data_IF_803224569985
#
_entry.id   IF_803224569985
#
_cell.length_a   1.000
_cell.length_b   1.000
_cell.length_c   1.000
_cell.angle_alpha   90.00
_cell.angle_beta   90.00
_cell.angle_gamma   90.00
#
_symmetry.space_group_name_H-M   'P 1'
#
loop_
_entity.id
_entity.type
_entity.pdbx_description
1 polymer ?
#
# COMPACT_ATOMS: atom_id res chain seq x y z
N UNK A 1 8.18 -10.78 -5.87
CA UNK A 1 9.44 -10.90 -4.80
C UNK A 1 8.75 -11.78 -3.51
N UNK A 2 7.92 -10.96 -2.88
CA UNK A 2 7.67 -12.02 -2.05
C UNK A 2 6.37 -13.19 -2.02
N UNK A 3 5.70 -12.84 -3.45
CA UNK A 3 4.81 -14.19 -3.73
C UNK A 3 6.17 -15.04 -4.10
N UNK A 4 6.91 -14.96 -4.76
CA UNK A 4 7.48 -15.55 -5.07
C UNK A 4 8.44 -16.97 -3.91
N UNK A 5 8.73 -15.68 -3.08
CA UNK A 5 9.49 -16.23 -1.71
C UNK A 5 8.23 -17.06 -0.93
N UNK A 6 7.17 -16.66 -0.91
CA UNK A 6 6.00 -17.98 -0.30
C UNK A 6 5.83 -18.95 -0.93
N UNK A 7 6.13 -19.01 -2.07
CA UNK A 7 5.78 -20.05 -3.46
C UNK A 7 6.84 -20.97 -3.21
N UNK A 8 8.00 -20.80 -2.87
CA UNK A 8 9.43 -21.24 -2.84
C UNK A 8 8.96 -22.22 -1.51
N UNK A 9 8.64 -21.57 -0.25
CA UNK A 9 7.97 -22.62 0.96
C UNK A 9 6.61 -22.89 0.83
N UNK A 10 6.42 -23.28 -0.43
CA UNK A 10 4.96 -24.13 -0.50
C UNK A 10 3.75 -23.64 -0.48
N UNK A 11 3.99 -21.97 -0.33
CA UNK A 11 2.46 -21.37 -1.02
C UNK A 11 1.82 -21.48 -2.16
N UNK A 12 0.55 -21.08 -2.37
CA UNK A 12 0.15 -20.80 -3.88
C UNK A 12 -0.07 -19.81 -4.11
N UNK A 13 -0.28 -19.06 -4.69
CA UNK A 13 -0.94 -17.68 -5.34
C UNK A 13 -1.54 -17.87 -6.64
N UNK A 14 -3.49 -17.45 -6.37
CA UNK A 14 -4.56 -17.58 -7.02
C UNK A 14 -4.85 -15.96 -7.24
N UNK A 15 -4.92 -15.18 -8.32
CA UNK A 15 -5.21 -14.57 -9.24
C UNK A 15 -6.08 -14.56 -9.96
N UNK A 16 -7.26 -13.49 -10.31
CA UNK A 16 -8.28 -13.16 -10.80
C UNK A 16 -9.39 -14.47 -10.43
N UNK A 17 -9.31 -14.75 -8.66
CA UNK A 17 -10.18 -15.27 -8.48
C UNK A 17 -11.40 -14.76 -7.40
N UNK A 18 -12.55 -14.59 -8.17
CA UNK A 18 -13.47 -14.08 -7.94
C UNK A 18 -14.62 -14.07 -6.76
N UNK A 19 -15.36 -13.23 -6.42
CA UNK A 19 -16.52 -13.20 -5.13
C UNK A 19 -15.63 -13.80 -4.08
N UNK A 20 -14.03 -13.80 -3.61
CA UNK A 20 -13.76 -14.07 -2.11
C UNK A 20 -14.32 -13.90 -0.91
N UNK A 21 -15.15 -14.62 -0.05
CA UNK A 21 -15.55 -14.27 0.87
C UNK A 21 -15.34 -14.89 1.64
N UNK A 22 -15.04 -14.63 2.98
CA UNK A 22 -14.62 -15.02 4.24
C UNK A 22 -15.95 -14.91 5.03
N UNK A 23 -15.61 -16.87 5.44
CA UNK A 23 -17.09 -17.09 6.53
C UNK A 23 -16.63 -16.89 7.59
N UNK A 24 -17.47 -17.25 8.83
CA UNK A 24 -17.43 -17.33 10.10
C UNK A 24 -18.39 -18.34 10.72
N UNK A 25 -17.77 -18.89 11.75
CA UNK A 25 -19.07 -19.49 12.26
C UNK A 25 -19.48 -19.22 13.46
N UNK A 26 -20.76 -19.40 14.36
CA UNK A 26 -21.26 -19.18 15.55
C UNK A 26 -21.27 -18.26 16.05
N UNK A 27 -19.98 -18.61 16.25
CA UNK A 27 -18.71 -17.50 17.26
C UNK A 27 -18.39 -16.14 16.68
N UNK A 28 -18.59 -16.44 15.36
CA UNK A 28 -18.10 -14.90 14.71
C UNK A 28 -16.68 -15.08 14.61
N UNK A 29 -15.78 -16.57 14.38
CA UNK A 29 -14.29 -16.84 14.42
C UNK A 29 -14.67 -16.66 12.78
N UNK A 30 -13.41 -16.75 11.68
CA UNK A 30 -13.06 -17.21 11.03
C UNK A 30 -13.08 -18.83 11.07
N UNK A 31 -13.36 -19.35 9.43
CA UNK A 31 -13.67 -20.51 9.38
C UNK A 31 -12.84 -21.18 7.74
N UNK A 32 -12.87 -19.71 7.17
CA UNK A 32 -12.31 -19.70 6.10
C UNK A 32 -12.40 -19.02 4.76
N UNK A 33 -12.33 -19.46 3.87
CA UNK A 33 -12.22 -18.42 2.55
C UNK A 33 -13.34 -18.99 1.18
N UNK A 34 -14.55 -18.52 0.83
CA UNK A 34 -14.87 -19.30 -0.41
C UNK A 34 -15.13 -18.34 -1.21
N UNK A 35 -14.95 -19.31 -2.24
CA UNK A 35 -14.84 -18.59 -3.72
C UNK A 35 -15.11 -19.61 -4.82
N UNK A 36 -16.27 -18.77 -5.68
CA UNK A 36 -16.59 -19.56 -6.99
C UNK A 36 -17.46 -21.29 -6.09
N UNK A 37 -18.45 -21.23 -4.66
CA UNK A 37 -18.19 -22.49 -4.73
C UNK A 37 -17.64 -23.27 -3.57
N UNK A 38 -16.28 -22.86 -3.93
CA UNK A 38 -15.58 -23.87 -3.48
C UNK A 38 -14.77 -23.34 -2.25
N UNK A 39 -14.66 -23.71 -0.71
CA UNK A 39 -14.34 -23.03 0.59
C UNK A 39 -12.78 -23.86 1.15
N UNK A 40 -12.10 -23.20 0.90
CA UNK A 40 -10.36 -23.11 1.64
C UNK A 40 -10.86 -22.81 2.98
N UNK A 41 -10.58 -23.84 4.09
CA UNK A 41 -10.64 -23.80 5.48
C UNK A 41 -9.47 -23.28 5.71
N UNK A 42 -9.50 -22.46 7.16
CA UNK A 42 -8.27 -21.65 7.51
C UNK A 42 -8.41 -21.25 8.76
N UNK A 43 -7.71 -21.21 9.94
CA UNK A 43 -7.74 -20.39 11.36
C UNK A 43 -7.68 -18.91 11.29
N UNK A 44 -7.20 -18.82 10.92
CA UNK A 44 -6.79 -16.92 10.39
C UNK A 44 -6.48 -16.57 9.02
N UNK A 45 -6.96 -15.41 8.99
CA UNK A 45 -7.41 -14.80 7.39
C UNK A 45 -6.34 -13.00 7.73
N UNK A 46 -5.42 -13.13 6.92
CA UNK A 46 -5.17 -11.71 6.40
C UNK A 46 -5.38 -10.91 4.97
N UNK A 47 -5.77 -9.91 5.22
CA UNK A 47 -6.26 -9.13 4.02
C UNK A 47 -6.25 -7.65 4.18
N UNK A 48 -6.61 -7.15 2.86
CA UNK A 48 -6.54 -5.79 2.91
C UNK A 48 -8.06 -5.40 3.16
N UNK A 49 -8.17 -4.30 3.55
CA UNK A 49 -9.70 -3.64 4.10
C UNK A 49 -10.99 -3.89 3.16
N UNK A 50 -10.43 -4.02 1.92
CA UNK A 50 -12.14 -4.27 0.57
C UNK A 50 -12.34 -5.45 0.80
N UNK A 51 -11.79 -6.54 1.44
CA UNK A 51 -12.55 -8.11 1.97
C UNK A 51 -13.37 -8.05 3.13
N UNK A 52 -12.78 -7.28 4.06
CA UNK A 52 -14.05 -6.62 5.12
C UNK A 52 -14.55 -5.44 5.38
N UNK A 53 -15.21 -5.09 4.67
CA UNK A 53 -15.68 -3.79 4.54
C UNK A 53 -16.36 -3.49 6.09
N UNK A 54 -17.02 -4.48 6.55
CA UNK A 54 -17.81 -4.47 8.19
C UNK A 54 -16.95 -4.35 9.28
N UNK A 55 -15.44 -4.49 9.01
CA UNK A 55 -14.68 -4.74 10.31
C UNK A 55 -13.76 -3.63 9.91
N UNK A 56 -13.85 -2.59 9.35
CA UNK A 56 -12.75 -1.60 9.06
C UNK A 56 -13.77 -0.22 9.49
N UNK A 57 -12.80 1.17 9.33
CA UNK A 57 -13.94 2.53 9.66
C UNK A 57 -12.53 3.20 8.71
N UNK A 58 -13.38 3.91 8.04
CA UNK A 58 -12.77 5.33 7.47
C UNK A 58 -12.04 6.24 8.13
N UNK A 59 -10.59 6.30 7.90
CA UNK A 59 -9.94 7.47 8.62
C UNK A 59 -9.70 8.80 7.66
N UNK A 60 -9.11 8.60 6.47
CA UNK A 60 -9.43 9.86 5.79
C UNK A 60 -9.05 9.48 4.35
N UNK A 61 -8.58 10.45 3.36
CA UNK A 61 -8.41 10.09 2.08
C UNK A 61 -7.08 10.29 1.71
N UNK A 62 -6.87 10.16 0.43
CA UNK A 62 -5.43 10.40 -0.09
C UNK A 62 -6.01 11.15 -1.35
N UNK A 63 -5.31 12.48 -1.64
CA UNK A 63 -5.50 12.93 -2.97
C UNK A 63 -4.04 12.44 -3.85
N UNK A 64 -4.05 11.92 -5.19
CA UNK A 64 -2.80 11.93 -5.83
C UNK A 64 -2.96 12.20 -7.16
N UNK A 65 -1.74 12.81 -7.68
CA UNK A 65 -1.97 13.28 -9.01
C UNK A 65 -0.46 12.20 -9.91
N UNK A 66 -0.82 11.78 -11.02
CA UNK A 66 -0.19 10.83 -11.54
C UNK A 66 0.68 11.93 -13.18
N UNK A 67 1.89 12.28 -13.29
CA UNK A 67 2.16 13.30 -13.69
C UNK A 67 2.80 12.94 -14.86
N UNK A 68 2.84 12.43 -16.09
CA UNK A 68 4.01 12.30 -17.08
C UNK A 68 4.70 13.49 -17.71
N UNK A 69 6.14 13.38 -17.94
CA UNK A 69 6.88 14.41 -18.18
C UNK A 69 7.62 14.26 -19.14
N UNK A 70 8.49 14.75 -20.00
CA UNK A 70 9.64 14.61 -20.68
C UNK A 70 11.28 14.95 -20.50
N UNK A 71 10.94 15.67 -19.27
CA UNK A 71 12.17 16.07 -18.66
C UNK A 71 12.29 15.46 -17.29
N UNK A 72 13.65 15.80 -16.62
CA UNK A 72 14.11 15.96 -15.27
C UNK A 72 13.28 16.98 -14.60
N UNK A 73 12.97 16.84 -13.30
CA UNK A 73 11.97 18.29 -12.30
C UNK A 73 13.24 19.32 -12.24
N UNK A 74 12.77 20.86 -12.46
CA UNK A 74 13.58 21.99 -12.70
C UNK A 74 14.38 21.59 -11.26
N UNK A 75 15.60 22.35 -11.24
CA UNK A 75 16.45 22.18 -9.71
C UNK A 75 16.80 21.18 -9.05
N UNK A 76 16.74 20.04 -9.82
CA UNK A 76 16.85 18.48 -9.13
C UNK A 76 18.61 18.03 -9.84
N UNK A 77 18.92 18.82 -10.79
CA UNK A 77 21.02 18.74 -11.03
C UNK A 77 20.50 17.46 -12.22
N UNK A 78 19.73 17.57 -12.77
CA UNK A 78 19.05 16.14 -14.15
C UNK A 78 18.85 15.21 -13.62
N UNK A 79 18.11 14.81 -12.30
CA UNK A 79 17.91 13.51 -11.84
C UNK A 79 17.13 13.13 -12.37
N UNK A 80 17.71 11.52 -12.22
CA UNK A 80 16.49 10.68 -13.06
C UNK A 80 15.34 10.00 -11.95
N UNK A 81 15.71 10.11 -10.40
CA UNK A 81 15.26 9.77 -9.50
C UNK A 81 15.03 11.11 -8.50
N UNK A 82 13.46 11.51 -8.09
CA UNK A 82 14.25 12.43 -7.02
C UNK A 82 12.76 12.19 -5.90
N UNK A 83 12.92 12.49 -4.50
CA UNK A 83 11.65 12.82 -3.59
C UNK A 83 12.15 13.88 -2.80
N UNK A 84 11.05 14.67 -2.56
CA UNK A 84 10.53 15.94 -2.22
C UNK A 84 9.50 15.89 -1.52
N UNK A 85 9.87 16.60 -0.40
CA UNK A 85 8.88 16.78 0.76
C UNK A 85 8.64 18.29 0.86
N UNK A 86 7.30 18.62 0.49
CA UNK A 86 6.74 19.70 1.05
C UNK A 86 6.02 20.04 2.41
N UNK A 87 6.48 20.70 3.37
CA UNK A 87 5.92 20.64 4.91
C UNK A 87 4.92 21.48 4.91
N UNK A 88 3.96 20.44 5.51
CA UNK A 88 2.50 21.68 6.00
C UNK A 88 2.65 22.68 6.06
N UNK A 89 3.60 23.08 6.80
CA UNK A 89 3.83 24.75 7.52
C UNK A 89 4.09 25.52 6.33
N UNK A 90 4.78 24.87 5.34
CA UNK A 90 5.01 25.85 3.77
C UNK A 90 3.80 25.91 2.70
N UNK A 91 2.94 24.93 3.41
CA UNK A 91 1.62 25.18 2.34
C UNK A 91 0.43 25.78 3.15
N UNK A 92 0.67 26.20 4.60
CA UNK A 92 -0.48 26.37 5.23
C UNK A 92 -1.43 25.39 4.94
N UNK A 93 -0.99 23.80 5.09
CA UNK A 93 -1.90 22.78 5.02
C UNK A 93 -1.77 22.16 6.73
N UNK A 94 -2.33 21.02 6.78
CA UNK A 94 -2.55 19.91 8.00
C UNK A 94 -1.44 19.03 8.06
N UNK A 95 -1.87 18.49 6.65
CA UNK A 95 -0.61 17.67 6.16
C UNK A 95 0.86 17.53 5.23
N UNK A 96 1.48 17.20 5.26
CA UNK A 96 2.87 17.47 4.53
C UNK A 96 2.60 16.70 2.99
N UNK A 97 3.35 17.47 2.04
CA UNK A 97 3.03 16.94 0.52
C UNK A 97 3.87 16.20 -0.10
N UNK A 98 3.82 15.28 -0.24
CA UNK A 98 5.15 14.42 -1.48
C UNK A 98 4.99 14.47 -2.33
N UNK A 99 6.38 14.42 -2.94
CA UNK A 99 6.62 14.19 -4.65
C UNK A 99 7.67 13.00 -4.68
N UNK A 100 7.24 12.35 -5.28
CA UNK A 100 8.04 11.19 -5.92
C UNK A 100 8.54 11.15 -7.57
N UNK A 101 9.09 10.84 -7.95
CA UNK A 101 9.56 10.79 -9.81
C UNK A 101 10.54 9.79 -9.10
N UNK A 102 10.11 9.33 -10.70
CA UNK A 102 11.11 8.42 -11.18
C UNK A 102 11.25 8.32 -13.00
N UNK A 103 11.64 7.92 -13.53
CA UNK A 103 11.35 8.11 -14.92
C UNK A 103 12.18 6.61 -15.88
N UNK A 104 12.40 6.53 -16.94
CA UNK A 104 13.09 5.14 -17.69
C UNK A 104 14.48 4.76 -17.65
N UNK A 105 15.45 5.42 -16.67
CA UNK A 105 16.29 4.41 -15.75
C UNK A 105 15.82 3.87 -14.63
N UNK A 106 15.05 3.79 -14.33
CA UNK A 106 14.00 2.46 -13.64
C UNK A 106 13.00 1.38 -13.95
N UNK A 107 13.05 1.57 -15.68
CA UNK A 107 12.66 0.60 -16.80
C UNK A 107 10.83 1.00 -16.08
N UNK A 108 10.45 2.31 -15.69
CA UNK A 108 8.88 2.43 -15.54
C UNK A 108 8.37 3.81 -16.55
N UNK A 109 9.22 3.45 -17.21
CA UNK A 109 8.76 4.65 -18.59
C UNK A 109 9.53 4.31 -19.85
N UNK A 110 8.86 5.30 -21.00
CA UNK A 110 9.67 4.57 -22.30
C UNK A 110 10.82 5.72 -21.99
N UNK A 111 12.24 5.60 -23.22
CA UNK A 111 13.21 6.31 -23.08
C UNK A 111 12.62 7.72 -23.09
N UNK A 112 13.23 8.57 -22.56
CA UNK A 112 13.17 9.99 -22.38
C UNK A 112 11.96 10.59 -21.57
N UNK A 113 11.04 9.58 -20.74
CA UNK A 113 9.85 9.64 -20.20
C UNK A 113 10.06 9.68 -18.30
N UNK A 114 9.28 10.65 -17.50
CA UNK A 114 9.31 10.70 -16.46
C UNK A 114 7.76 10.32 -15.86
N UNK A 115 7.77 9.91 -14.99
CA UNK A 115 7.01 10.16 -13.96
C UNK A 115 7.08 10.59 -12.86
N UNK A 116 5.85 11.26 -12.12
CA UNK A 116 6.06 11.89 -11.07
C UNK A 116 4.32 11.60 -10.06
N UNK A 117 4.71 11.49 -9.17
CA UNK A 117 3.93 10.86 -8.36
C UNK A 117 4.15 12.42 -7.27
N UNK A 118 2.81 13.25 -7.01
CA UNK A 118 2.54 14.46 -6.03
C UNK A 118 0.96 13.61 -4.98
N UNK A 119 1.38 13.24 -3.90
CA UNK A 119 0.31 13.06 -2.74
C UNK A 119 0.27 13.68 -1.83
N UNK A 120 -0.78 13.69 -1.23
CA UNK A 120 -1.08 14.43 0.58
C UNK A 120 -2.30 13.43 0.74
N UNK A 121 -2.22 13.89 2.10
CA UNK A 121 -3.73 13.16 3.04
C UNK A 121 -5.16 14.67 2.66
N UNK A 122 -6.17 14.75 1.52
CA UNK A 122 -6.96 15.12 1.42
C UNK A 122 -7.75 16.06 2.31
N UNK A 123 -7.35 17.20 2.40
CA UNK A 123 -8.69 18.33 3.01
C UNK A 123 -9.77 18.77 2.34
N UNK A 124 -9.75 18.69 1.18
CA UNK A 124 -10.83 18.74 0.34
C UNK A 124 -11.28 17.81 -0.44
N UNK A 125 -12.02 18.27 -1.41
CA UNK A 125 -12.62 16.75 -2.99
C UNK A 125 -12.25 17.33 -3.96
N UNK A 126 -10.87 18.43 -4.23
CA UNK A 126 -10.68 19.44 -5.24
C UNK A 126 -9.44 18.78 -5.52
N UNK A 127 -8.63 17.77 -6.04
CA UNK A 127 -7.33 17.51 -6.04
C UNK A 127 -6.74 18.42 -6.55
N UNK A 128 -7.29 18.82 -7.50
CA UNK A 128 -6.09 19.21 -8.95
C UNK A 128 -5.87 20.90 -8.03
N UNK A 129 -7.13 21.64 -7.19
CA UNK A 129 -6.27 22.44 -6.25
C UNK A 129 -5.34 22.03 -5.51
N UNK A 130 -5.39 21.23 -4.13
CA UNK A 130 -4.53 20.79 -3.50
C UNK A 130 -3.06 20.25 -3.89
N UNK A 131 -2.97 19.59 -4.85
CA UNK A 131 -1.90 19.13 -5.43
C UNK A 131 -0.87 20.14 -6.50
N UNK A 132 -2.09 21.22 -6.77
CA UNK A 132 -0.78 22.72 -7.53
C UNK A 132 0.06 23.14 -7.09
N UNK A 133 0.19 23.06 -5.83
CA UNK A 133 2.00 23.42 -5.32
C UNK A 133 2.67 22.46 -5.72
N UNK A 134 2.73 21.54 -5.86
CA UNK A 134 3.76 20.14 -6.02
C UNK A 134 3.86 19.77 -7.50
N UNK A 135 2.77 20.14 -8.06
CA UNK A 135 2.79 19.88 -9.61
C UNK A 135 3.37 21.39 -10.31
N UNK A 136 3.27 22.27 -9.65
CA UNK A 136 4.02 23.59 -9.94
C UNK A 136 5.14 23.45 -10.10
N UNK A 137 6.26 22.63 -9.26
CA UNK A 137 7.30 22.17 -9.09
C UNK A 137 7.67 21.39 -9.93
N UNK A 138 6.99 20.50 -10.95
CA UNK A 138 7.83 19.78 -11.75
C UNK A 138 7.73 20.48 -13.21
N UNK A 139 7.45 21.10 -13.21
CA UNK A 139 7.80 22.30 -14.49
C UNK A 139 6.93 21.72 -15.68
N UNK A 140 7.18 21.88 -17.62
CA UNK A 140 5.98 21.05 -18.36
C UNK A 140 5.34 19.85 -17.98
N UNK A 141 4.24 19.71 -17.71
CA UNK A 141 3.38 18.24 -17.48
C UNK A 141 2.85 18.31 -18.96
N UNK A 142 2.90 16.98 -19.56
CA UNK A 142 2.36 16.46 -20.91
C UNK A 142 0.58 16.10 -20.43
N UNK A 143 0.65 15.28 -19.52
CA UNK A 143 -0.68 14.34 -18.89
C UNK A 143 -0.50 14.39 -17.12
N UNK A 144 -1.82 14.65 -17.01
CA UNK A 144 -1.97 14.22 -15.44
C UNK A 144 -3.28 13.26 -15.05
N UNK A 145 -2.99 12.58 -14.10
CA UNK A 145 -4.01 11.54 -13.55
C UNK A 145 -4.43 11.81 -12.42
N UNK A 146 -5.41 12.46 -12.19
CA UNK A 146 -6.04 12.78 -10.51
C UNK A 146 -6.63 11.62 -10.07
N UNK A 147 -6.29 11.22 -8.78
CA UNK A 147 -7.23 10.20 -8.12
C UNK A 147 -7.40 10.27 -6.60
N UNK A 148 -8.43 9.87 -6.01
CA UNK A 148 -8.77 10.08 -4.37
C UNK A 148 -9.20 8.85 -3.98
N UNK A 149 -8.80 8.17 -2.78
CA UNK A 149 -8.79 7.45 -2.81
C UNK A 149 -9.41 7.20 -0.95
N UNK A 150 -10.10 6.00 -0.48
CA UNK A 150 -10.66 6.38 1.40
C UNK A 150 -9.02 5.27 1.60
N UNK A 151 -8.97 6.06 2.96
CA UNK A 151 -8.12 5.22 4.22
C UNK A 151 -8.76 4.87 4.54
N UNK A 152 -8.57 3.27 5.06
CA UNK A 152 -8.98 2.51 6.54
C UNK A 152 -8.52 1.88 7.25
N UNK A 153 -8.53 1.63 8.92
CA UNK A 153 -7.89 0.85 9.84
C UNK A 153 -9.17 -0.04 10.24
N UNK A 154 -8.29 -1.20 10.72
CA UNK A 154 -9.18 -2.30 11.26
C UNK A 154 -9.87 -1.80 13.02
N UNK A 155 -11.44 -2.01 12.84
CA UNK A 155 -12.08 -1.98 14.07
C UNK A 155 -12.29 -3.39 15.09
N UNK A 156 -12.09 -4.03 14.44
CA UNK A 156 -12.21 -5.51 15.06
C UNK A 156 -11.19 -6.08 15.94
N UNK A 157 -11.21 -6.93 16.73
CA UNK A 157 -10.88 -7.78 17.86
C UNK A 157 -10.05 -8.85 17.44
N UNK A 158 -8.89 -8.93 16.63
CA UNK A 158 -8.60 -10.50 15.97
C UNK A 158 -8.21 -11.23 16.59
N UNK A 159 -8.06 -11.03 18.37
CA UNK A 159 -8.22 -12.05 19.03
C UNK A 159 -9.61 -12.95 19.32
N UNK A 160 -10.61 -12.04 19.06
CA UNK A 160 -12.22 -12.72 18.96
C UNK A 160 -12.73 -13.23 17.39
N UNK A 161 -12.07 -12.87 16.33
CA UNK A 161 -12.37 -13.17 15.28
C UNK A 161 -11.60 -13.71 13.85
N UNK A 162 -10.09 -14.11 14.66
CA UNK A 162 -8.94 -14.56 13.94
C UNK A 162 -8.63 -13.62 12.61
N UNK A 163 -9.25 -12.54 12.20
CA UNK A 163 -8.96 -11.47 11.26
C UNK A 163 -7.95 -10.46 11.36
N UNK A 164 -6.72 -10.16 10.66
CA UNK A 164 -5.52 -9.56 10.91
C UNK A 164 -6.19 -8.66 9.39
N UNK A 165 -6.42 -7.49 9.24
CA UNK A 165 -7.15 -6.14 8.54
C UNK A 165 -5.46 -5.15 8.47
N UNK A 166 -5.19 -5.23 7.19
CA UNK A 166 -4.42 -4.44 7.14
C UNK A 166 -4.78 -3.17 6.97
N UNK A 167 -3.68 -1.60 7.47
CA UNK A 167 -4.20 -0.14 6.89
C UNK A 167 -4.17 -0.30 5.52
N UNK A 168 -4.97 1.02 5.51
CA UNK A 168 -4.79 1.28 3.55
C UNK A 168 -3.27 2.58 3.57
N UNK A 169 -3.01 2.65 2.67
CA UNK A 169 -1.53 3.36 1.92
C UNK A 169 -1.57 4.83 2.71
N UNK A 170 -0.95 5.20 3.40
CA UNK A 170 -0.84 6.70 3.24
C UNK A 170 -0.31 7.28 2.10
N UNK A 171 -0.34 8.54 2.22
CA UNK A 171 -0.06 9.51 1.35
C UNK A 171 1.75 9.74 1.33
N UNK A 172 2.58 9.18 2.43
CA UNK A 172 4.10 9.07 1.79
C UNK A 172 4.80 8.39 0.37
N UNK A 173 5.78 8.45 0.21
CA UNK A 173 6.39 8.23 -0.66
C UNK A 173 7.21 6.96 0.09
N UNK A 174 7.53 7.02 1.00
CA UNK A 174 8.49 5.58 1.42
C UNK A 174 7.86 4.33 2.42
N UNK A 175 8.09 3.56 2.78
CA UNK A 175 7.43 2.53 3.37
C UNK A 175 7.39 2.22 4.70
N UNK A 176 7.55 3.18 5.56
CA UNK A 176 7.85 3.41 6.78
C UNK A 176 6.91 3.02 8.13
N UNK A 177 5.57 3.71 7.45
CA UNK A 177 4.41 3.15 8.11
C UNK A 177 3.63 1.81 7.69
N UNK A 178 4.16 1.36 6.32
CA UNK A 178 3.88 -0.11 6.27
C UNK A 178 4.27 -1.24 6.19
N UNK A 179 5.54 -0.89 6.87
CA UNK A 179 6.51 -1.60 7.41
C UNK A 179 5.96 -1.90 8.86
N UNK A 180 5.60 -0.69 9.41
CA UNK A 180 4.99 -0.65 10.94
C UNK A 180 4.04 -1.73 10.66
N UNK A 181 3.18 -1.48 10.20
CA UNK A 181 1.68 -2.49 9.89
C UNK A 181 2.25 -3.62 9.73
N UNK A 182 2.91 -3.71 8.64
CA UNK A 182 3.23 -5.60 8.69
C UNK A 182 3.49 -6.16 9.82
N UNK A 183 4.80 -5.49 10.26
CA UNK A 183 5.60 -6.06 11.72
C UNK A 183 4.33 -5.80 12.69
N UNK A 184 3.61 -4.88 12.74
CA UNK A 184 2.35 -5.32 14.27
C UNK A 184 1.82 -6.42 14.01
N UNK A 185 0.89 -6.53 12.44
CA UNK A 185 0.35 -7.70 12.33
C UNK A 185 1.11 -9.20 12.16
N UNK A 186 2.38 -8.94 11.95
CA UNK A 186 2.97 -10.40 12.30
C UNK A 186 3.04 -10.73 14.05
N UNK A 187 3.39 -9.67 14.86
CA UNK A 187 3.51 -9.84 15.99
C UNK A 187 1.95 -10.69 16.75
N UNK A 188 0.94 -9.70 16.07
CA UNK A 188 -0.47 -10.26 16.54
C UNK A 188 -0.49 -11.56 15.52
N UNK A 189 -0.32 -11.96 15.01
CA UNK A 189 -0.37 -13.35 14.39
C UNK A 189 0.09 -14.14 15.14
N UNK A 190 1.78 -13.99 15.42
CA UNK A 190 2.51 -15.17 15.71
C UNK A 190 2.65 -15.30 17.25
N UNK A 191 2.44 -14.16 17.74
CA UNK A 191 2.49 -13.90 19.36
C UNK A 191 4.12 -13.61 19.82
N UNK A 192 4.52 -13.12 18.08
CA UNK A 192 6.38 -13.02 18.72
C UNK A 192 6.76 -11.96 18.03
N UNK A 193 8.03 -11.20 18.44
CA UNK A 193 8.63 -10.15 17.94
C UNK A 193 9.27 -10.59 16.34
N UNK A 194 8.95 -10.03 15.60
CA UNK A 194 9.90 -10.18 14.37
C UNK A 194 11.53 -10.02 14.68
N UNK A 195 12.41 -11.50 14.07
CA UNK A 195 13.65 -11.80 14.48
C UNK A 195 14.14 -11.70 12.97
N UNK A 196 14.88 -10.27 12.33
CA UNK A 196 15.27 -10.20 11.40
C UNK A 196 16.71 -11.04 10.81
N UNK A 197 17.54 -11.67 12.18
CA UNK A 197 18.63 -12.45 12.86
C UNK A 197 18.32 -13.94 12.10
N UNK A 198 17.32 -14.37 11.93
CA UNK A 198 17.21 -15.67 11.59
C UNK A 198 17.94 -16.23 10.65
N UNK A 199 18.56 -17.11 10.13
CA UNK A 199 18.86 -17.92 9.05
C UNK A 199 17.85 -18.84 8.55
N UNK A 200 17.16 -18.43 7.52
CA UNK A 200 16.25 -18.92 6.52
C UNK A 200 16.69 -19.97 5.68
N UNK A 201 17.88 -20.30 5.81
CA UNK A 201 18.37 -21.41 4.82
C UNK A 201 18.27 -22.42 5.75
N UNK A 202 18.22 -22.80 6.55
CA UNK A 202 17.23 -24.60 7.02
C UNK A 202 16.28 -24.30 6.81
N UNK A 203 15.21 -23.53 6.80
CA UNK A 203 13.54 -23.28 6.94
C UNK A 203 13.57 -24.14 5.22
N UNK A 204 14.79 -23.78 4.33
CA UNK A 204 14.35 -24.55 2.77
C UNK A 204 14.56 -26.03 2.56
N UNK A 205 15.35 -26.53 3.89
CA UNK A 205 16.17 -28.06 3.71
C UNK A 205 14.66 -28.87 4.58
N UNK A 206 13.31 -28.72 4.66
CA UNK A 206 12.69 -29.77 5.15
C UNK A 206 11.93 -30.38 4.54
N UNK A 207 12.71 -31.76 3.96
CA UNK A 207 12.19 -32.77 3.37
C UNK A 207 11.47 -33.21 2.22
N UNK A 208 11.64 -33.43 1.24
CA UNK A 208 11.20 -34.61 0.49
C UNK A 208 11.15 -35.95 1.08
#
# INVERSE_FOLDING_TARGET
>A
AFARLSAVYGGTYMLNKPECKVEFNEEGKVLGVTSEGETAQCKKVVCDPSYLPNKVRKVGRVARAICIMSHPIPNTNDSHSVQVILPQKQLGRKSDMYLFCSSYSHNVAPKGKFIAFVSTEAETDQPEIELKPGIELLGQVEEIFFDVYDRYEPVNEPSLDNCFISTSYDATTHFESTVVDVLNMYTMITGKVLDLNVDLSAASAAEE
#
